data_IF_044477189871
#
_entry.id   IF_044477189871
#
_cell.length_a   1.000
_cell.length_b   1.000
_cell.length_c   1.000
_cell.angle_alpha   90.00
_cell.angle_beta   90.00
_cell.angle_gamma   90.00
#
_symmetry.space_group_name_H-M   'P 1'
#
loop_
_entity.id
_entity.type
_entity.pdbx_description
1 polymer ?
#
# COMPACT_ATOMS: atom_id res chain seq x y z
N UNK A 1 8.35 -2.71 6.61
CA UNK A 1 10.07 -2.85 7.14
C UNK A 1 10.72 -1.90 6.89
N UNK A 2 11.47 -2.37 8.15
CA UNK A 2 12.45 -1.08 8.56
C UNK A 2 13.35 -0.56 7.79
N UNK A 3 13.76 0.63 6.93
CA UNK A 3 14.65 0.79 6.03
C UNK A 3 16.01 1.15 6.67
N UNK A 4 15.92 2.47 8.00
CA UNK A 4 16.85 3.17 8.43
C UNK A 4 16.68 2.95 10.27
N UNK A 5 17.80 2.72 10.46
CA UNK A 5 17.41 3.59 12.19
C UNK A 5 17.84 5.00 12.60
N UNK A 6 18.11 6.21 13.51
CA UNK A 6 18.70 6.56 14.52
C UNK A 6 19.42 6.27 15.21
N UNK A 7 20.59 7.04 15.32
CA UNK A 7 22.35 6.75 15.84
C UNK A 7 21.64 6.02 17.41
N UNK A 8 20.53 6.62 17.70
CA UNK A 8 20.06 5.68 19.36
C UNK A 8 19.27 4.15 19.32
N UNK A 9 19.00 3.65 17.95
CA UNK A 9 18.77 2.55 17.69
C UNK A 9 17.19 2.57 17.39
N UNK A 10 16.65 3.93 17.36
CA UNK A 10 15.03 3.64 17.08
C UNK A 10 14.88 3.86 15.62
N UNK A 11 13.92 3.57 15.00
CA UNK A 11 13.14 3.43 13.58
C UNK A 11 13.23 5.17 13.43
N UNK A 12 14.38 5.10 11.91
CA UNK A 12 13.84 6.27 11.41
C UNK A 12 12.95 6.07 10.28
N UNK A 13 13.07 5.29 9.40
CA UNK A 13 12.08 5.08 8.04
C UNK A 13 11.77 3.65 8.20
N UNK A 14 10.11 3.67 7.86
CA UNK A 14 9.53 2.24 7.59
C UNK A 14 9.27 2.49 5.47
N UNK A 15 9.12 1.54 5.30
CA UNK A 15 9.05 0.80 3.79
C UNK A 15 7.28 0.48 3.92
N UNK A 16 6.16 1.29 3.87
CA UNK A 16 4.85 0.42 3.96
C UNK A 16 4.47 -0.70 2.55
N UNK A 17 4.35 -1.62 3.04
CA UNK A 17 3.70 -2.62 1.42
C UNK A 17 2.41 -2.56 1.78
N UNK A 18 1.79 -2.58 1.00
CA UNK A 18 0.38 -2.60 0.82
C UNK A 18 0.20 -3.47 -0.57
N UNK A 19 -0.11 -5.07 0.01
CA UNK A 19 -0.08 -6.29 -0.71
C UNK A 19 -1.73 -6.06 -0.92
N UNK A 20 -2.41 -6.55 -2.44
CA UNK A 20 -3.43 -6.37 -2.89
C UNK A 20 -3.59 -8.08 -3.57
N UNK A 21 -4.71 -8.68 -2.38
CA UNK A 21 -5.18 -10.04 -3.84
C UNK A 21 -6.50 -9.92 -3.94
N UNK A 22 -6.72 -10.74 -5.41
CA UNK A 22 -8.18 -10.48 -5.82
C UNK A 22 -8.49 -11.17 -6.81
N UNK A 23 -9.29 -11.92 -7.23
CA UNK A 23 -10.13 -12.67 -7.93
C UNK A 23 -10.99 -12.16 -8.78
N UNK A 24 -10.73 -12.07 -10.29
CA UNK A 24 -12.19 -12.07 -11.26
C UNK A 24 -12.60 -13.66 -11.72
N UNK A 25 -14.02 -13.25 -11.30
CA UNK A 25 -14.71 -14.58 -12.17
C UNK A 25 -15.69 -13.87 -13.25
N UNK A 26 -15.66 -14.72 -14.04
CA UNK A 26 -16.10 -13.95 -15.76
C UNK A 26 -17.13 -15.06 -15.80
N UNK A 27 -18.36 -14.75 -16.27
CA UNK A 27 -19.34 -16.06 -16.70
C UNK A 27 -18.78 -17.13 -17.45
N UNK A 28 -18.83 -18.14 -17.58
CA UNK A 28 -17.91 -19.36 -17.84
C UNK A 28 -16.64 -19.44 -18.47
N UNK A 29 -16.11 -18.53 -17.44
CA UNK A 29 -14.46 -18.85 -17.41
C UNK A 29 -14.21 -19.45 -15.92
N UNK A 30 -12.69 -20.04 -16.50
CA UNK A 30 -12.22 -20.09 -14.69
C UNK A 30 -11.88 -19.32 -14.36
N UNK A 31 -11.98 -18.93 -13.10
CA UNK A 31 -11.44 -18.12 -11.58
C UNK A 31 -9.92 -17.73 -11.98
N UNK A 32 -9.84 -16.49 -12.00
CA UNK A 32 -8.21 -15.46 -12.90
C UNK A 32 -8.16 -15.46 -11.36
N UNK A 33 -6.60 -15.53 -10.88
CA UNK A 33 -6.73 -15.08 -9.50
C UNK A 33 -5.22 -13.26 -9.89
N UNK A 34 -5.50 -12.68 -8.79
CA UNK A 34 -4.41 -11.38 -9.27
C UNK A 34 -3.54 -11.29 -7.95
N UNK A 35 -2.25 -10.63 -7.86
CA UNK A 35 -1.59 -10.29 -6.67
C UNK A 35 -0.75 -8.93 -7.03
N UNK A 36 -0.74 -8.00 -6.71
CA UNK A 36 0.38 -6.79 -6.25
C UNK A 36 0.56 -6.30 -5.32
N UNK A 37 1.90 -5.54 -5.31
CA UNK A 37 2.35 -4.97 -4.32
C UNK A 37 2.07 -3.52 -4.83
N UNK A 38 2.08 -2.44 -3.53
CA UNK A 38 2.52 -0.57 -3.56
C UNK A 38 3.34 -0.97 -2.34
N UNK A 39 4.17 0.32 -2.90
CA UNK A 39 5.27 0.61 -1.72
C UNK A 39 5.18 2.33 -1.55
N UNK A 40 5.50 2.71 -0.44
CA UNK A 40 5.62 3.63 -0.26
C UNK A 40 6.75 3.81 1.10
N UNK A 41 7.32 4.65 1.40
CA UNK A 41 8.59 5.36 2.31
C UNK A 41 7.61 6.32 3.33
N UNK A 42 8.17 6.18 4.71
CA UNK A 42 7.44 6.95 6.23
C UNK A 42 8.23 6.82 6.88
N UNK A 43 8.72 8.21 7.01
CA UNK A 43 9.51 8.56 8.09
C UNK A 43 8.84 8.46 9.40
N UNK A 44 9.64 7.93 10.77
CA UNK A 44 8.96 8.61 12.30
C UNK A 44 9.80 9.81 12.34
N UNK A 45 8.70 9.92 13.11
CA UNK A 45 9.22 11.40 14.27
C UNK A 45 8.69 11.30 15.17
N UNK A 46 9.11 11.03 16.59
CA UNK A 46 8.67 10.56 17.77
C UNK A 46 8.23 12.13 18.36
N UNK A 47 8.69 12.97 17.93
CA UNK A 47 8.07 14.51 18.63
C UNK A 47 6.98 14.96 17.87
N UNK A 48 6.41 14.56 16.85
CA UNK A 48 5.51 14.56 16.00
C UNK A 48 4.15 13.58 15.68
N UNK A 49 4.14 12.30 16.77
CA UNK A 49 3.66 11.26 16.91
C UNK A 49 2.68 11.61 16.43
N UNK A 50 1.33 12.92 16.99
CA UNK A 50 0.16 12.50 16.14
C UNK A 50 -0.22 13.57 14.51
N UNK A 51 0.89 14.24 14.61
CA UNK A 51 0.96 14.91 13.07
C UNK A 51 1.73 13.43 12.01
N UNK A 52 2.56 12.39 12.03
CA UNK A 52 3.04 11.38 11.73
C UNK A 52 1.28 10.48 11.84
N UNK A 53 1.20 10.17 12.62
CA UNK A 53 -0.09 9.64 12.33
C UNK A 53 -1.01 9.64 11.66
N UNK A 54 -1.15 11.16 11.17
CA UNK A 54 -2.73 11.80 10.46
C UNK A 54 -1.19 11.33 8.77
N UNK A 55 -0.76 11.73 8.88
CA UNK A 55 0.05 11.26 7.80
C UNK A 55 -0.09 10.12 6.71
N UNK A 56 0.42 9.15 8.53
CA UNK A 56 0.05 7.75 7.59
C UNK A 56 -1.04 7.02 7.30
N UNK A 57 -2.46 8.03 8.06
CA UNK A 57 -2.98 7.61 7.58
C UNK A 57 -3.66 7.88 6.29
N UNK A 58 -2.90 9.30 5.67
CA UNK A 58 -3.39 10.24 4.39
C UNK A 58 -2.75 8.93 3.51
N UNK A 59 -1.79 8.48 3.73
CA UNK A 59 -0.77 7.77 2.51
C UNK A 59 -1.28 6.26 2.72
N UNK A 60 -1.95 5.81 4.14
CA UNK A 60 -2.77 4.67 3.39
C UNK A 60 -4.34 4.96 2.72
N UNK A 61 -4.80 5.97 2.76
CA UNK A 61 -5.84 6.20 1.84
C UNK A 61 -5.26 6.38 0.27
N UNK A 62 -4.24 6.74 0.10
CA UNK A 62 -4.01 7.16 -0.98
C UNK A 62 -3.55 6.17 -1.91
N UNK A 63 -2.81 4.86 -0.90
CA UNK A 63 -2.36 3.69 -1.32
C UNK A 63 -3.80 2.71 -2.07
N UNK A 64 -5.04 2.98 -0.58
CA UNK A 64 -6.00 2.00 -1.49
C UNK A 64 -6.47 2.64 -2.61
N UNK A 65 -6.82 4.06 -2.97
CA UNK A 65 -7.51 4.67 -3.85
C UNK A 65 -6.50 4.12 -4.87
N UNK A 66 -5.23 4.18 -5.09
CA UNK A 66 -3.96 3.79 -6.45
C UNK A 66 -4.37 2.26 -6.54
N UNK A 67 -4.25 1.38 -5.77
CA UNK A 67 -4.87 -0.25 -5.59
C UNK A 67 -6.20 -0.30 -6.45
N UNK A 68 -7.25 0.72 -6.27
CA UNK A 68 -8.95 0.24 -6.66
C UNK A 68 -8.37 0.75 -8.06
N UNK A 69 -7.98 1.70 -8.41
CA UNK A 69 -7.39 2.01 -9.63
C UNK A 69 -6.92 1.60 -10.52
N UNK A 70 -5.62 1.31 -10.06
CA UNK A 70 -5.16 -0.32 -10.71
C UNK A 70 -6.02 -1.64 -11.05
N UNK A 71 -6.69 -2.14 -10.22
CA UNK A 71 -7.58 -3.41 -10.09
C UNK A 71 -8.46 -2.87 -11.79
N UNK A 72 -9.43 -1.50 -11.88
CA UNK A 72 -10.30 -0.99 -12.85
C UNK A 72 -9.78 -1.07 -14.32
N UNK A 73 -8.35 -0.42 -13.75
CA UNK A 73 -7.69 -0.26 -15.31
C UNK A 73 -7.23 -1.81 -15.89
N UNK A 74 -7.25 -3.14 -15.08
CA UNK A 74 -7.38 -4.00 -15.32
C UNK A 74 -8.22 -4.76 -16.19
N UNK A 75 -9.37 -4.65 -15.26
CA UNK A 75 -10.61 -4.93 -15.71
C UNK A 75 -11.34 -4.27 -17.34
N UNK A 76 -10.48 -2.66 -17.31
CA UNK A 76 -11.55 -2.40 -18.71
C UNK A 76 -10.31 -2.96 -19.65
N UNK A 77 -9.10 -3.84 -19.34
CA UNK A 77 -8.14 -4.20 -20.60
C UNK A 77 -8.64 -5.65 -20.60
N UNK A 78 -10.12 -6.18 -19.83
CA UNK A 78 -10.46 -7.72 -20.14
C UNK A 78 -11.39 -7.67 -20.90
N UNK A 79 -12.19 -6.56 -20.54
CA UNK A 79 -13.75 -6.56 -21.63
C UNK A 79 -13.10 -5.68 -22.89
#
# INVERSE_FOLDING_TARGET
RTLSLFANGQVAEYELIYKVEYRIQLPGEQEQFYQFELYRDYQDDPNQALAKAQELELLLSELRQQAANRIIRQLARLG
#
